data_IF_397359252561
#
_entry.id   IF_397359252561
#
_cell.length_a   1.000
_cell.length_b   1.000
_cell.length_c   1.000
_cell.angle_alpha   90.00
_cell.angle_beta   90.00
_cell.angle_gamma   90.00
#
_symmetry.space_group_name_H-M   'P 1'
#
loop_
_entity.id
_entity.type
_entity.pdbx_description
1 polymer ?
#
# COMPACT_ATOMS: atom_id res chain seq x y z
N UNK A 1 -28.85 8.45 0.81
CA UNK A 1 -26.78 8.22 0.81
C UNK A 1 -26.49 8.25 2.30
N UNK A 2 -26.28 7.60 3.19
CA UNK A 2 -26.25 6.97 4.55
C UNK A 2 -25.31 5.66 5.17
N UNK A 3 -26.32 4.84 4.75
CA UNK A 3 -26.57 3.51 5.02
C UNK A 3 -25.38 2.70 4.79
N UNK A 4 -24.61 2.60 3.43
CA UNK A 4 -23.76 1.69 2.98
C UNK A 4 -22.34 1.98 3.73
N UNK A 5 -22.05 3.27 5.11
CA UNK A 5 -20.78 3.39 5.77
C UNK A 5 -20.68 3.58 6.90
N UNK A 6 -21.99 3.25 7.64
CA UNK A 6 -22.11 2.62 8.97
C UNK A 6 -21.40 1.37 9.36
N UNK A 7 -20.91 1.31 10.28
CA UNK A 7 -19.98 0.08 10.28
C UNK A 7 -21.13 -0.87 11.50
N UNK A 8 -20.92 -2.10 11.13
CA UNK A 8 -22.18 -3.13 11.94
C UNK A 8 -21.86 -2.63 13.67
N UNK A 9 -21.22 -2.52 13.65
CA UNK A 9 -20.68 -2.28 15.12
C UNK A 9 -19.60 -1.15 15.74
N UNK A 10 -19.98 -0.63 16.91
CA UNK A 10 -18.90 0.49 17.15
C UNK A 10 -17.29 -0.06 17.23
N UNK A 11 -17.12 -1.06 17.27
CA UNK A 11 -15.60 -2.36 17.50
C UNK A 11 -14.62 -1.08 16.18
N UNK A 12 -13.57 -0.84 16.52
CA UNK A 12 -12.75 -0.42 15.53
C UNK A 12 -12.39 -0.93 14.68
N UNK A 13 -12.18 -2.70 15.25
CA UNK A 13 -10.88 -3.30 14.66
C UNK A 13 -12.63 -3.81 13.53
N UNK A 14 -13.78 -4.01 13.67
CA UNK A 14 -14.61 -4.14 12.67
C UNK A 14 -14.54 -2.90 11.86
N UNK A 15 -14.61 -2.00 12.12
CA UNK A 15 -14.66 -0.51 11.36
C UNK A 15 -13.43 -0.78 9.96
N UNK A 16 -12.16 -1.03 10.19
CA UNK A 16 -11.38 -1.36 9.66
C UNK A 16 -11.60 -2.35 8.67
N UNK A 17 -12.20 -3.93 9.00
CA UNK A 17 -12.24 -4.65 8.02
C UNK A 17 -13.41 -4.57 6.89
N UNK A 18 -14.52 -3.58 7.43
CA UNK A 18 -15.51 -3.38 6.72
C UNK A 18 -15.29 -2.30 5.78
N UNK A 19 -13.68 -1.84 5.80
CA UNK A 19 -12.94 -1.06 4.60
C UNK A 19 -12.07 -1.94 3.82
N UNK A 20 -11.61 -2.47 4.29
CA UNK A 20 -10.21 -3.54 3.71
C UNK A 20 -10.33 -4.86 4.17
N UNK A 21 -11.38 -5.59 4.75
CA UNK A 21 -11.33 -6.99 5.21
C UNK A 21 -11.65 -7.89 3.97
N UNK A 22 -11.57 -7.44 2.55
CA UNK A 22 -12.01 -8.27 1.51
C UNK A 22 -10.12 -8.82 1.08
N UNK A 23 -10.04 -9.67 0.11
CA UNK A 23 -8.78 -9.87 -0.18
C UNK A 23 -8.05 -9.46 -1.04
N UNK A 24 -8.47 -8.29 -1.68
CA UNK A 24 -7.58 -7.29 -2.79
C UNK A 24 -7.57 -6.02 -2.09
N UNK A 25 -8.15 -5.36 -1.46
CA UNK A 25 -8.59 -3.75 -1.26
C UNK A 25 -6.61 -3.85 -0.35
N UNK A 26 -6.50 -4.24 0.76
CA UNK A 26 -4.71 -4.11 0.93
C UNK A 26 -3.86 -4.36 -0.07
N UNK A 27 -3.68 -5.59 -0.74
CA UNK A 27 -3.04 -5.83 -1.48
C UNK A 27 -3.05 -4.50 -3.08
N UNK A 28 -3.93 -4.23 -3.31
CA UNK A 28 -3.97 -2.81 -3.87
C UNK A 28 -2.80 -1.87 -3.23
N UNK A 29 -3.56 -1.30 -1.88
CA UNK A 29 -3.05 -0.63 -1.21
C UNK A 29 -1.27 -0.70 -1.07
N UNK A 30 -0.99 -2.02 -0.60
CA UNK A 30 0.59 -2.32 -0.78
C UNK A 30 1.21 -2.04 -2.39
N UNK A 31 0.42 -2.34 -3.25
CA UNK A 31 1.38 -1.70 -4.68
C UNK A 31 1.84 -0.33 -4.77
N UNK A 32 0.64 0.58 -4.50
CA UNK A 32 1.12 1.65 -3.96
C UNK A 32 1.58 2.15 -3.53
N UNK A 33 1.39 1.82 -1.91
CA UNK A 33 2.64 2.11 -1.02
C UNK A 33 4.03 1.78 -1.33
N UNK A 34 4.24 0.68 -1.69
CA UNK A 34 4.99 0.26 -1.68
C UNK A 34 5.99 0.18 -3.42
N UNK A 35 5.31 -0.02 -3.94
CA UNK A 35 5.34 -0.14 -5.19
C UNK A 35 5.23 1.25 -6.38
N UNK A 36 4.77 2.03 -5.51
CA UNK A 36 4.62 3.57 -6.09
C UNK A 36 3.65 3.17 -7.45
N UNK A 37 3.06 2.32 -7.74
CA UNK A 37 1.82 1.86 -8.90
C UNK A 37 1.17 2.68 -8.96
N UNK A 38 0.30 4.13 -9.18
CA UNK A 38 -0.02 4.97 -9.27
C UNK A 38 -1.45 4.97 -10.80
N UNK A 39 -1.38 3.69 -11.51
CA UNK A 39 -2.11 4.33 -12.71
C UNK A 39 -2.87 2.17 -13.17
N UNK A 40 -4.06 2.52 -13.56
CA UNK A 40 -4.50 1.03 -13.42
C UNK A 40 -3.76 -0.31 -14.05
N UNK A 41 -3.20 0.36 -15.36
CA UNK A 41 -2.41 -1.03 -15.77
C UNK A 41 -1.14 -1.04 -15.31
N UNK A 42 -0.33 -0.35 -14.60
CA UNK A 42 0.56 -0.97 -13.81
C UNK A 42 0.27 -1.62 -12.83
N UNK A 43 -1.20 -1.56 -11.95
CA UNK A 43 -1.30 -2.01 -10.73
C UNK A 43 -1.98 -3.38 -11.20
N UNK A 44 -2.21 -3.64 -12.52
CA UNK A 44 -2.69 -4.53 -12.80
C UNK A 44 -1.74 -5.69 -13.41
N UNK A 45 -1.07 -4.95 -14.18
CA UNK A 45 0.17 -5.65 -15.00
C UNK A 45 1.42 -6.73 -13.85
N UNK A 46 1.77 -5.42 -12.48
CA UNK A 46 2.42 -5.79 -11.93
C UNK A 46 2.18 -6.61 -10.92
N UNK A 47 0.66 -6.54 -10.58
CA UNK A 47 -0.24 -7.45 -9.33
C UNK A 47 0.74 -9.37 -9.42
N UNK A 48 1.12 -9.51 -8.17
CA UNK A 48 1.75 -11.10 -8.32
C UNK A 48 0.67 -12.01 -8.40
N UNK A 49 -0.46 -11.65 -7.23
CA UNK A 49 -1.15 -12.18 -7.00
C UNK A 49 -2.40 -12.38 -8.12
N UNK A 50 -2.03 -11.84 -9.38
CA UNK A 50 -2.87 -11.55 -10.71
C UNK A 50 -4.31 -11.07 -10.55
N UNK A 51 -4.73 -10.00 -10.26
CA UNK A 51 -5.73 -9.51 -9.80
C UNK A 51 -6.54 -9.06 -11.33
N UNK A 52 -8.04 -9.79 -11.37
CA UNK A 52 -8.57 -9.43 -12.81
C UNK A 52 -8.89 -8.18 -12.68
N UNK A 53 -9.01 -7.58 -14.28
CA UNK A 53 -9.18 -6.22 -14.10
C UNK A 53 -10.70 -5.37 -13.58
N UNK A 54 -11.68 -6.10 -13.70
CA UNK A 54 -13.27 -6.18 -12.98
C UNK A 54 -13.08 -5.96 -11.68
N UNK A 55 -12.29 -6.56 -10.73
CA UNK A 55 -11.99 -6.66 -9.41
C UNK A 55 -11.07 -5.05 -9.17
N UNK A 56 -10.10 -5.13 -9.88
CA UNK A 56 -9.11 -3.88 -9.76
C UNK A 56 -10.08 -2.95 -9.78
N UNK A 57 -10.70 -2.82 -10.81
CA UNK A 57 -11.89 -1.51 -10.72
C UNK A 57 -12.88 -0.89 -9.78
N UNK A 58 -13.50 -2.09 -9.01
CA UNK A 58 -14.27 -2.20 -8.04
C UNK A 58 -13.41 -1.85 -6.84
N UNK A 59 -12.14 -2.36 -6.46
CA UNK A 59 -11.29 -1.73 -5.45
C UNK A 59 -10.92 -0.22 -5.76
N UNK A 60 -10.18 0.00 -6.39
CA UNK A 60 -10.26 1.29 -6.34
C UNK A 60 -11.31 1.98 -6.74
N UNK A 61 -12.25 1.84 -7.10
CA UNK A 61 -13.46 2.75 -6.72
C UNK A 61 -14.26 3.16 -5.38
N UNK A 62 -13.87 1.53 -4.23
CA UNK A 62 -14.19 2.00 -3.46
C UNK A 62 -13.39 2.72 -2.37
N UNK A 63 -12.09 2.28 -2.80
CA UNK A 63 -10.86 3.06 -1.91
C UNK A 63 -11.00 4.26 -1.96
N UNK A 64 -11.83 4.88 -3.22
CA UNK A 64 -11.65 6.34 -3.51
C UNK A 64 -13.06 6.86 -2.49
N UNK A 65 -14.02 6.28 -2.74
CA UNK A 65 -14.94 6.37 -1.67
C UNK A 65 -14.85 6.27 -0.30
N UNK A 66 -14.42 5.19 0.24
CA UNK A 66 -13.50 5.36 1.51
C UNK A 66 -12.31 6.57 2.31
N UNK A 67 -12.10 7.31 1.52
CA UNK A 67 -11.37 8.19 1.30
C UNK A 67 -9.52 8.04 1.74
N UNK A 68 -9.15 6.72 1.18
CA UNK A 68 -7.88 6.11 1.22
C UNK A 68 -7.01 6.41 -0.04
N UNK A 69 -7.70 6.48 -1.34
CA UNK A 69 -7.35 7.05 -2.37
C UNK A 69 -7.86 8.23 -3.09
N UNK A 70 -6.87 9.39 -3.39
CA UNK A 70 -7.37 10.35 -4.69
C UNK A 70 -7.80 9.53 -5.74
N UNK A 71 -8.29 10.11 -6.92
CA UNK A 71 -8.43 9.95 -8.21
C UNK A 71 -8.23 11.47 -9.12
N UNK A 72 -7.06 11.43 -9.82
CA UNK A 72 -6.75 12.69 -10.43
C UNK A 72 -7.46 12.36 -11.75
N UNK A 73 -8.43 13.02 -12.53
CA UNK A 73 -7.91 12.56 -14.40
C UNK A 73 -7.27 13.55 -14.70
N UNK A 74 -6.05 13.34 -15.54
CA UNK A 74 -5.82 13.95 -16.36
C UNK A 74 -6.04 14.10 -17.84
N UNK A 75 -5.82 14.88 -18.54
CA UNK A 75 -6.56 15.91 -19.49
C UNK A 75 -7.18 14.52 -20.79
N UNK A 76 -8.12 15.38 -21.40
CA UNK A 76 -8.85 14.01 -22.53
C UNK A 76 -7.73 12.93 -23.17
N UNK A 77 -8.24 11.54 -23.04
CA UNK A 77 -7.60 10.44 -23.51
C UNK A 77 -6.23 10.19 -22.18
N UNK A 78 -5.87 10.75 -21.17
CA UNK A 78 -4.72 10.54 -20.13
C UNK A 78 -5.32 9.31 -19.12
N UNK A 79 -5.11 8.98 -18.19
CA UNK A 79 -4.89 7.58 -17.68
C UNK A 79 -5.02 8.20 -16.29
N UNK A 80 -6.28 8.01 -15.87
CA UNK A 80 -6.52 8.39 -14.26
C UNK A 80 -5.25 7.85 -13.08
N UNK A 81 -4.67 9.51 -12.48
CA UNK A 81 -3.63 8.37 -11.70
C UNK A 81 -4.26 8.85 -9.84
N UNK A 82 -3.86 7.87 -9.37
CA UNK A 82 -3.87 7.35 -8.07
C UNK A 82 -3.21 7.87 -6.83
N UNK A 83 -3.49 8.50 -6.07
CA UNK A 83 -2.90 8.55 -4.51
C UNK A 83 -3.16 8.36 -3.75
N UNK A 84 -2.16 8.16 -2.02
CA UNK A 84 -2.65 8.00 -1.36
C UNK A 84 -3.38 9.04 -0.35
N UNK A 85 -4.11 9.24 0.46
CA UNK A 85 -4.45 9.61 1.33
C UNK A 85 -3.68 9.67 2.77
N UNK A 86 -3.74 10.61 3.48
CA UNK A 86 -3.13 10.96 5.12
C UNK A 86 -3.60 9.29 5.62
N UNK A 87 -4.95 9.21 5.35
CA UNK A 87 -5.15 7.97 6.69
C UNK A 87 -5.18 6.19 5.84
N UNK A 88 -4.58 5.99 4.48
CA UNK A 88 -3.71 5.66 3.73
C UNK A 88 -1.92 5.33 3.86
N UNK A 89 -1.89 6.39 3.84
CA UNK A 89 -0.35 6.40 4.46
C UNK A 89 -0.22 5.78 5.77
N UNK A 90 -1.08 5.96 6.74
CA UNK A 90 -0.96 5.48 7.88
C UNK A 90 -1.13 4.45 7.98
N UNK A 91 -1.54 3.35 6.98
CA UNK A 91 -1.27 1.78 7.34
C UNK A 91 0.18 1.46 6.96
N UNK A 92 1.05 1.99 6.89
CA UNK A 92 2.63 1.52 6.83
C UNK A 92 2.62 0.78 8.25
N UNK A 93 2.31 1.26 9.31
CA UNK A 93 2.74 0.27 10.78
C UNK A 93 1.92 -0.87 10.44
N UNK A 94 0.48 -1.17 9.91
CA UNK A 94 -0.63 -2.00 9.55
C UNK A 94 0.36 -3.19 8.24
N UNK A 95 0.51 -2.87 7.65
CA UNK A 95 1.30 -3.45 6.61
C UNK A 95 2.59 -3.90 7.52
N UNK A 96 3.48 -3.34 7.98
CA UNK A 96 4.63 -3.86 8.64
C UNK A 96 4.16 -5.32 9.73
N UNK A 97 3.19 -4.56 10.75
CA UNK A 97 2.93 -6.14 11.42
C UNK A 97 1.92 -7.19 10.72
N UNK A 98 0.99 -6.92 9.23
CA UNK A 98 0.76 -7.62 8.59
C UNK A 98 1.99 -9.00 8.21
N UNK A 99 2.77 -8.49 7.45
CA UNK A 99 4.13 -8.67 7.30
C UNK A 99 5.00 -9.34 8.37
N UNK A 100 5.24 -8.94 9.54
CA UNK A 100 5.72 -9.95 10.68
C UNK A 100 4.64 -11.40 10.80
N UNK A 101 3.37 -10.97 11.02
CA UNK A 101 2.87 -11.98 11.20
C UNK A 101 2.75 -13.04 10.29
N UNK A 102 3.52 -12.40 8.90
CA UNK A 102 3.06 -13.74 7.66
C UNK A 102 4.17 -14.08 7.67
N UNK A 103 5.60 -13.76 8.12
CA UNK A 103 7.09 -14.10 8.33
C UNK A 103 6.79 -15.34 9.32
N UNK A 104 6.08 -15.19 10.30
CA UNK A 104 6.32 -15.88 11.48
C UNK A 104 5.16 -17.12 11.12
N UNK A 105 4.08 -17.19 10.71
CA UNK A 105 3.09 -17.88 10.19
C UNK A 105 2.43 -19.00 8.95
N UNK A 106 3.33 -18.14 7.73
CA UNK A 106 3.09 -18.61 6.60
C UNK A 106 4.38 -18.63 5.93
N UNK A 107 4.61 -19.59 4.82
CA UNK A 107 5.39 -20.07 3.81
C UNK A 107 5.45 -18.87 3.23
N UNK A 108 6.77 -18.55 3.52
CA UNK A 108 7.27 -17.26 2.38
C UNK A 108 8.49 -17.11 1.78
N UNK A 109 8.56 -16.99 0.35
CA UNK A 109 9.68 -16.93 -0.44
C UNK A 109 11.11 -16.09 0.06
N UNK A 110 12.57 -16.10 -0.06
CA UNK A 110 13.55 -15.65 0.61
C UNK A 110 13.49 -14.15 -0.47
N UNK A 111 13.01 -13.91 -1.56
CA UNK A 111 13.05 -12.31 -1.88
C UNK A 111 12.21 -11.84 -2.07
N UNK A 112 10.74 -11.96 -1.67
CA UNK A 112 9.46 -11.15 -0.96
C UNK A 112 9.59 -11.20 0.47
N UNK A 113 10.05 -12.27 1.40
CA UNK A 113 10.00 -11.51 3.02
C UNK A 113 11.43 -10.68 3.43
N UNK A 114 12.51 -10.71 2.57
CA UNK A 114 13.36 -9.20 2.82
C UNK A 114 12.74 -8.10 3.20
N UNK A 115 11.55 -7.44 2.52
CA UNK A 115 10.79 -5.98 2.77
C UNK A 115 9.89 -6.46 4.06
N UNK A 116 9.71 -6.95 4.52
CA UNK A 116 8.79 -7.66 5.95
C UNK A 116 9.63 -7.06 7.09
N UNK A 117 10.94 -8.27 6.41
CA UNK A 117 12.45 -8.45 7.78
C UNK A 117 12.49 -7.20 8.02
N UNK A 118 12.78 -6.08 7.09
CA UNK A 118 13.62 -4.91 6.82
C UNK A 118 12.39 -3.73 7.46
N UNK A 119 11.22 -4.11 7.63
CA UNK A 119 10.20 -3.47 8.32
C UNK A 119 9.98 -3.18 9.76
N UNK A 120 10.11 -4.63 10.16
CA UNK A 120 10.08 -5.38 11.29
C UNK A 120 11.42 -4.97 11.74
N UNK A 121 12.20 -5.04 11.50
CA UNK A 121 13.92 -4.78 12.39
C UNK A 121 13.73 -3.06 12.48
N UNK A 122 13.28 -2.35 11.09
CA UNK A 122 13.59 -0.90 11.38
C UNK A 122 12.57 -0.53 12.59
N UNK A 123 11.21 -1.14 12.89
CA UNK A 123 10.28 -0.71 13.92
C UNK A 123 9.50 0.71 13.17
N UNK A 124 8.74 1.19 14.63
CA UNK A 124 8.30 2.16 14.14
C UNK A 124 8.89 3.62 13.72
N UNK A 125 10.26 4.13 13.80
CA UNK A 125 10.78 4.74 13.69
C UNK A 125 11.05 4.68 12.21
N UNK A 126 11.59 3.58 11.24
CA UNK A 126 11.29 3.58 10.16
C UNK A 126 10.02 3.43 9.26
N UNK A 127 8.93 3.03 10.20
CA UNK A 127 7.52 3.31 9.54
C UNK A 127 7.27 4.96 9.34
N UNK A 128 7.76 5.76 10.41
CA UNK A 128 7.28 7.29 10.38
C UNK A 128 8.47 8.13 9.25
N UNK A 129 9.72 7.49 9.09
CA UNK A 129 10.30 7.88 8.01
C UNK A 129 10.01 7.67 7.10
N UNK A 130 9.36 6.40 6.35
CA UNK A 130 8.86 6.18 5.73
C UNK A 130 7.38 6.38 5.15
N UNK A 131 6.22 6.90 6.42
CA UNK A 131 5.29 8.13 6.25
C UNK A 131 5.42 9.02 5.67
N UNK A 132 6.62 9.61 5.95
CA UNK A 132 7.08 11.09 5.75
C UNK A 132 7.65 10.84 4.20
N UNK A 133 8.11 9.99 3.51
CA UNK A 133 8.40 9.85 2.39
C UNK A 133 7.26 9.83 1.67
N UNK A 134 6.05 9.24 1.96
CA UNK A 134 4.93 8.96 1.46
C UNK A 134 4.17 10.09 1.17
N UNK A 135 4.24 11.10 2.64
CA UNK A 135 3.03 12.54 2.36
C UNK A 135 4.02 13.62 1.23
N UNK A 136 5.42 13.14 1.41
CA UNK A 136 5.92 14.11 0.30
C UNK A 136 5.92 13.72 -1.25
N UNK A 137 5.83 12.04 -1.45
CA UNK A 137 5.47 12.06 -2.81
C UNK A 137 3.83 12.09 -3.28
N UNK A 138 2.88 11.87 -2.47
CA UNK A 138 1.33 12.01 -2.87
C UNK A 138 0.84 12.76 -2.12
N UNK A 139 1.36 14.04 -1.23
CA UNK A 139 0.27 15.23 -1.13
C UNK A 139 1.59 16.42 -0.82
N UNK A 140 2.54 16.43 -1.42
CA UNK A 140 3.27 17.23 -1.49
C UNK A 140 3.91 18.31 -0.81
N UNK A 141 4.20 17.00 0.42
CA UNK A 141 5.13 17.66 1.82
C UNK A 141 6.70 18.07 1.39
N UNK A 142 6.93 19.40 2.09
CA UNK A 142 7.99 20.28 1.86
C UNK A 142 8.92 19.41 1.80
N UNK A 143 9.44 18.69 3.18
CA UNK A 143 10.52 17.46 3.58
C UNK A 143 10.65 16.54 2.45
N UNK A 144 11.98 16.57 1.82
CA UNK A 144 12.64 16.10 0.73
C UNK A 144 12.80 14.20 1.32
N UNK A 145 12.21 13.45 1.06
CA UNK A 145 12.87 12.00 2.06
C UNK A 145 14.32 12.42 1.77
N UNK A 146 15.26 11.51 3.10
CA UNK A 146 16.22 11.26 3.20
C UNK A 146 17.11 10.40 2.15
N UNK A 147 18.61 10.16 1.56
CA UNK A 147 19.09 9.31 0.94
C UNK A 147 20.02 8.62 1.78
N UNK A 148 20.15 7.39 1.30
CA UNK A 148 19.19 6.66 -0.02
C UNK A 148 17.63 6.62 0.91
N UNK A 149 16.51 6.24 0.01
CA UNK A 149 14.70 6.55 0.95
C UNK A 149 14.48 5.22 1.19
N UNK A 150 13.47 5.20 2.18
CA UNK A 150 13.19 4.06 3.30
C UNK A 150 12.77 3.04 1.78
N UNK A 151 12.08 3.18 0.40
CA UNK A 151 11.62 3.01 -0.77
C UNK A 151 12.93 2.02 -1.21
N UNK A 152 14.31 2.95 -1.55
CA UNK A 152 15.33 2.67 -1.99
C UNK A 152 16.17 1.31 -1.17
N UNK A 153 15.92 1.59 -0.14
CA UNK A 153 16.73 0.30 0.72
C UNK A 153 16.17 -0.73 0.99
N UNK A 154 14.31 -0.76 0.93
CA UNK A 154 13.65 -1.71 0.72
C UNK A 154 13.76 -2.13 -0.85
N UNK A 155 13.57 -1.76 -1.77
CA UNK A 155 13.96 -2.31 -3.26
C UNK A 155 15.51 -2.47 -3.11
N UNK A 156 16.87 -2.54 -2.90
CA UNK A 156 18.05 -2.70 -2.51
C UNK A 156 18.05 -4.25 -2.21
N UNK A 157 17.36 -4.26 -0.88
CA UNK A 157 17.46 -5.24 -0.08
C UNK A 157 16.31 -6.32 -1.15
N UNK A 158 15.80 -6.31 -1.81
CA UNK A 158 14.85 -6.93 -2.90
C UNK A 158 15.99 -7.47 -3.92
N UNK A 159 16.32 -6.90 -4.43
CA UNK A 159 17.47 -6.88 -5.43
C UNK A 159 18.41 -7.94 -5.38
N UNK A 160 18.74 -7.21 -3.90
CA UNK A 160 20.05 -8.59 -3.71
C UNK A 160 19.85 -9.82 -3.39
N UNK A 161 18.47 -10.04 -2.87
CA UNK A 161 18.02 -11.07 -2.69
C UNK A 161 17.53 -12.26 -3.88
N UNK A 162 17.29 -11.60 -4.89
CA UNK A 162 16.77 -12.09 -6.04
C UNK A 162 18.28 -12.81 -7.22
N UNK A 163 19.33 -11.73 -6.67
CA UNK A 163 20.33 -12.17 -7.49
C UNK A 163 21.49 -13.04 -6.69
N UNK A 164 21.24 -13.20 -5.42
CA UNK A 164 21.95 -14.59 -4.99
C UNK A 164 21.08 -15.86 -5.11
N UNK A 165 20.14 -16.23 -6.12
CA UNK A 165 19.33 -17.64 -6.25
C UNK A 165 19.83 -17.87 -7.97
#
# INVERSE_FOLDING_TARGET
MGEANEPRSECPINAAIEVFGDRWSLLVLRDIVFGDRRYFRELQANSIEGIASNILADRLKRLVEFGLLTREDTRRGQRARYSLTEPAIQLVPVFAQLGSWGLRHRPTSRALRVRAELLEQGGPALWEEYMDELRHLHLGSESPPRSPSVRERLNAAYLAATSSS
#
